data_IF_743010155426
#
_entry.id   IF_743010155426
#
_cell.length_a   1.000
_cell.length_b   1.000
_cell.length_c   1.000
_cell.angle_alpha   90.00
_cell.angle_beta   90.00
_cell.angle_gamma   90.00
#
_symmetry.space_group_name_H-M   'P 1'
#
loop_
_entity.id
_entity.type
_entity.pdbx_description
1 polymer ?
#
# COMPACT_ATOMS: atom_id res chain seq x y z
N UNK A 1 38.37 25.16 -25.54
CA UNK A 1 37.65 23.84 -25.41
C UNK A 1 38.21 23.58 -24.28
N UNK A 2 37.14 23.32 -23.50
CA UNK A 2 36.99 23.13 -21.63
C UNK A 2 35.80 22.37 -21.64
N UNK A 3 35.76 21.17 -21.83
CA UNK A 3 34.74 19.89 -21.58
C UNK A 3 35.24 19.73 -20.15
N UNK A 4 34.31 20.14 -19.30
CA UNK A 4 34.33 19.35 -17.86
C UNK A 4 33.67 18.49 -17.38
N UNK A 5 33.84 17.63 -17.65
CA UNK A 5 33.61 16.18 -17.08
C UNK A 5 33.70 15.80 -15.20
N UNK A 6 32.39 15.62 -14.85
CA UNK A 6 33.00 15.68 -13.46
C UNK A 6 31.56 14.27 -13.46
N UNK A 7 32.38 13.01 -12.37
CA UNK A 7 31.41 11.78 -12.32
C UNK A 7 30.69 11.86 -10.82
N UNK A 8 29.88 12.03 -10.51
CA UNK A 8 29.32 12.41 -8.96
C UNK A 8 28.66 10.77 -8.85
N UNK A 9 28.63 9.49 -7.85
CA UNK A 9 28.12 8.95 -7.10
C UNK A 9 27.91 8.85 -5.46
N UNK A 10 26.53 8.62 -5.85
CA UNK A 10 25.51 9.48 -4.44
C UNK A 10 25.17 7.77 -3.81
N UNK A 11 24.75 6.99 -2.83
CA UNK A 11 24.86 5.98 -2.68
C UNK A 11 23.76 6.18 -1.21
N UNK A 12 22.89 7.68 -1.22
CA UNK A 12 22.36 7.62 0.16
C UNK A 12 21.02 8.70 -1.02
N UNK A 13 19.93 8.71 -0.59
CA UNK A 13 18.95 9.14 -0.76
C UNK A 13 18.57 10.73 -1.24
N UNK A 14 17.97 11.48 -1.48
CA UNK A 14 17.75 12.96 -1.66
C UNK A 14 17.54 13.53 -3.17
N UNK A 15 16.82 14.81 -3.00
CA UNK A 15 17.51 16.06 -4.35
C UNK A 15 18.55 16.51 -4.06
N UNK A 16 18.87 16.25 -5.41
CA UNK A 16 20.65 16.65 -5.59
C UNK A 16 20.47 18.05 -6.63
N UNK A 17 21.20 19.14 -6.62
CA UNK A 17 21.58 19.86 -8.22
C UNK A 17 22.76 20.07 -7.84
N UNK A 18 23.52 19.79 -9.21
CA UNK A 18 24.50 19.75 -9.93
C UNK A 18 24.95 21.04 -10.81
N UNK A 19 25.05 22.20 -9.79
CA UNK A 19 25.64 23.31 -10.81
C UNK A 19 26.97 23.91 -10.93
N UNK A 20 27.40 23.71 -12.35
CA UNK A 20 28.50 24.25 -12.78
C UNK A 20 28.71 25.23 -13.50
N UNK A 21 29.40 26.00 -13.31
CA UNK A 21 29.96 27.48 -14.20
C UNK A 21 31.14 27.56 -14.40
N UNK A 22 31.26 28.04 -15.44
CA UNK A 22 32.83 28.04 -16.93
C UNK A 22 32.60 29.59 -17.29
N UNK A 23 34.08 29.79 -17.00
CA UNK A 23 34.22 31.47 -17.63
C UNK A 23 34.79 31.26 -18.87
N UNK A 24 34.58 31.19 -19.98
CA UNK A 24 34.90 31.30 -21.03
C UNK A 24 35.88 32.66 -21.58
N UNK A 25 37.56 32.20 -21.75
CA UNK A 25 38.45 33.62 -22.30
C UNK A 25 38.40 33.35 -23.65
N UNK A 26 37.28 33.81 -24.36
CA UNK A 26 37.42 33.93 -25.59
C UNK A 26 36.72 35.51 -25.73
N UNK A 27 37.28 36.21 -26.93
CA UNK A 27 37.35 37.55 -27.17
C UNK A 27 35.19 38.11 -27.48
N UNK A 28 34.74 37.15 -27.56
CA UNK A 28 33.23 37.55 -28.28
C UNK A 28 32.56 37.46 -27.23
N UNK A 29 32.83 36.64 -25.96
CA UNK A 29 31.71 36.92 -24.61
C UNK A 29 32.36 37.06 -23.53
N UNK A 30 31.43 38.40 -23.01
CA UNK A 30 31.97 39.05 -21.50
C UNK A 30 32.26 38.33 -20.31
N UNK A 31 33.53 38.11 -19.96
CA UNK A 31 33.97 37.45 -19.03
C UNK A 31 33.49 37.64 -17.99
N UNK A 32 32.27 38.69 -17.87
CA UNK A 32 31.37 38.99 -15.96
C UNK A 32 30.52 38.05 -16.32
N UNK A 33 30.01 37.32 -17.51
CA UNK A 33 28.46 36.66 -17.24
C UNK A 33 29.00 34.93 -17.39
N UNK A 34 28.97 34.09 -16.56
CA UNK A 34 29.36 32.52 -16.57
C UNK A 34 28.18 32.22 -17.26
N UNK A 35 28.57 30.88 -18.24
CA UNK A 35 27.64 30.11 -18.58
C UNK A 35 27.59 29.15 -17.31
N UNK A 36 26.05 29.05 -17.29
CA UNK A 36 24.98 28.23 -16.02
C UNK A 36 24.73 27.20 -16.32
N UNK A 37 24.85 25.43 -16.17
CA UNK A 37 24.56 24.44 -16.67
C UNK A 37 23.79 23.83 -15.39
N UNK A 38 22.31 23.81 -14.93
CA UNK A 38 21.71 22.64 -14.14
C UNK A 38 21.01 21.68 -14.23
N UNK A 39 21.75 20.61 -13.51
CA UNK A 39 21.19 19.36 -13.94
C UNK A 39 20.19 18.92 -12.75
N UNK A 40 19.09 18.32 -12.79
CA UNK A 40 18.02 17.74 -11.26
C UNK A 40 17.69 16.81 -12.05
N UNK A 41 18.19 15.43 -10.89
CA UNK A 41 17.96 14.31 -10.48
C UNK A 41 17.09 14.08 -9.46
N UNK A 42 15.84 13.72 -9.83
CA UNK A 42 15.01 13.22 -8.52
C UNK A 42 14.95 11.76 -8.70
N UNK A 43 15.03 11.37 -7.42
CA UNK A 43 14.99 9.89 -7.39
C UNK A 43 13.83 9.82 -6.93
N UNK A 44 12.92 8.76 -8.04
CA UNK A 44 11.59 8.28 -7.97
C UNK A 44 11.64 7.33 -7.18
N UNK A 45 10.54 7.11 -5.82
CA UNK A 45 10.19 5.95 -5.17
C UNK A 45 8.88 5.82 -4.82
N UNK A 46 8.54 4.95 -4.87
CA UNK A 46 6.64 4.04 -4.38
C UNK A 46 6.67 4.67 -2.79
N UNK A 47 6.40 5.16 -2.17
CA UNK A 47 5.61 4.64 -0.40
C UNK A 47 4.19 5.07 -0.19
N UNK A 48 4.13 3.84 0.33
CA UNK A 48 2.62 3.16 0.62
C UNK A 48 1.84 3.34 2.16
N UNK A 49 1.26 3.55 2.28
CA UNK A 49 0.49 3.77 3.95
C UNK A 49 -0.76 2.56 3.66
N UNK A 50 -0.95 2.17 4.11
CA UNK A 50 -2.19 1.21 4.72
C UNK A 50 -3.18 1.63 5.93
N UNK A 51 -4.62 1.68 5.68
CA UNK A 51 -5.24 1.75 6.95
C UNK A 51 -6.58 0.70 7.46
N UNK A 52 -6.57 0.13 8.43
CA UNK A 52 -7.46 -0.54 8.40
C UNK A 52 -8.39 0.04 8.99
N UNK A 53 -9.39 0.25 8.68
CA UNK A 53 -10.40 0.46 9.29
C UNK A 53 -11.81 -0.15 9.63
N UNK A 54 -12.74 -0.24 10.92
CA UNK A 54 -13.93 -1.31 10.90
C UNK A 54 -14.87 -0.16 11.32
N UNK A 55 -16.28 -0.86 11.45
CA UNK A 55 -17.14 -0.07 11.97
C UNK A 55 -18.31 -1.41 12.26
N UNK A 56 -19.44 -1.12 13.20
CA UNK A 56 -20.40 -1.92 13.36
C UNK A 56 -21.70 -1.52 12.37
N UNK A 57 -22.65 -2.56 12.27
CA UNK A 57 -23.76 -2.21 11.52
C UNK A 57 -24.53 -0.51 11.65
N UNK A 58 -24.40 0.38 11.12
CA UNK A 58 -24.88 1.66 10.80
C UNK A 58 -24.36 2.92 11.99
N UNK A 59 -22.67 2.67 12.28
CA UNK A 59 -21.84 3.66 12.51
C UNK A 59 -20.93 4.12 11.73
N UNK A 60 -19.85 4.64 11.95
CA UNK A 60 -19.10 4.65 10.53
C UNK A 60 -17.62 4.30 10.87
N UNK A 61 -17.21 4.45 9.98
CA UNK A 61 -15.13 3.31 9.81
C UNK A 61 -14.18 4.69 10.79
N UNK A 62 -13.77 3.87 11.39
CA UNK A 62 -12.78 4.34 12.21
C UNK A 62 -11.70 3.49 12.65
N UNK A 63 -10.17 3.63 13.13
CA UNK A 63 -9.43 2.99 13.76
C UNK A 63 -9.32 2.58 15.42
N UNK A 64 -10.71 3.30 16.27
CA UNK A 64 -10.96 3.38 17.49
C UNK A 64 -11.61 1.97 18.06
N UNK A 65 -10.87 1.04 19.23
CA UNK A 65 -11.25 -0.07 19.40
C UNK A 65 -12.99 0.24 19.55
N UNK A 66 -13.71 -0.70 19.01
CA UNK A 66 -15.12 -1.10 19.61
C UNK A 66 -15.32 -2.20 20.29
N UNK A 67 -16.44 -2.29 20.89
CA UNK A 67 -17.10 -2.85 21.62
C UNK A 67 -18.21 -4.00 21.17
N UNK A 68 -17.53 -5.04 20.70
CA UNK A 68 -19.09 -6.28 19.77
C UNK A 68 -19.15 -7.13 21.04
N UNK A 69 -20.82 -7.76 20.24
CA UNK A 69 -21.53 -8.48 21.37
C UNK A 69 -21.66 -9.52 20.27
N UNK A 70 -21.66 -11.27 20.69
CA UNK A 70 -22.27 -12.10 20.08
C UNK A 70 -23.51 -11.77 19.56
N UNK A 71 -23.32 -12.27 17.95
CA UNK A 71 -24.51 -11.47 16.72
C UNK A 71 -24.36 -10.69 15.82
N UNK A 72 -23.49 -9.53 16.58
CA UNK A 72 -23.16 -8.29 15.75
C UNK A 72 -22.31 -8.64 14.95
N UNK A 73 -22.73 -8.04 13.45
CA UNK A 73 -21.66 -7.95 11.84
C UNK A 73 -20.74 -6.29 12.01
N UNK A 74 -19.17 -7.41 11.89
CA UNK A 74 -18.66 -5.72 12.10
C UNK A 74 -17.81 -6.07 10.60
N UNK A 75 -18.35 -4.95 9.76
CA UNK A 75 -17.42 -4.25 8.41
C UNK A 75 -16.25 -3.50 8.67
N UNK A 76 -14.81 -4.57 7.92
CA UNK A 76 -13.88 -4.07 7.80
C UNK A 76 -13.76 -3.28 6.41
N UNK A 77 -12.77 -2.00 6.35
CA UNK A 77 -12.49 -1.52 4.81
C UNK A 77 -10.70 -1.30 5.05
N UNK A 78 -10.26 -2.08 4.38
CA UNK A 78 -8.94 -1.21 3.87
C UNK A 78 -8.30 -0.38 2.93
N UNK A 79 -8.22 0.73 3.51
CA UNK A 79 -7.63 1.76 2.15
C UNK A 79 -5.84 1.62 2.04
N UNK A 80 -5.41 1.93 0.79
CA UNK A 80 -4.09 1.26 0.66
C UNK A 80 -3.54 2.28 -0.48
N UNK A 81 -3.03 3.65 -0.44
CA UNK A 81 -2.63 4.76 -1.03
C UNK A 81 -0.79 4.62 -1.37
N UNK A 82 -0.53 4.76 -2.65
CA UNK A 82 0.80 5.31 -3.00
C UNK A 82 0.72 6.57 -2.73
N UNK A 83 1.83 7.33 -1.45
CA UNK A 83 2.02 8.46 -1.35
C UNK A 83 2.93 8.84 -1.85
N UNK A 84 3.80 7.96 -2.63
CA UNK A 84 5.79 8.33 -3.18
C UNK A 84 5.12 8.90 -4.56
N UNK A 85 6.07 8.95 -5.34
CA UNK A 85 6.34 9.87 -6.44
C UNK A 85 6.82 8.52 -7.86
N UNK A 86 6.75 7.29 -7.15
CA UNK A 86 6.69 6.35 -8.57
C UNK A 86 5.82 5.14 -8.42
N UNK A 87 5.79 4.53 -9.43
CA UNK A 87 4.71 3.22 -9.24
C UNK A 87 5.23 2.21 -8.48
N UNK A 88 4.22 1.87 -7.56
CA UNK A 88 4.64 0.60 -6.71
C UNK A 88 4.09 -0.76 -7.39
N UNK A 89 4.68 -2.02 -7.65
CA UNK A 89 4.24 -3.03 -8.52
C UNK A 89 4.55 -4.17 -7.88
N UNK A 90 3.66 -5.09 -8.07
CA UNK A 90 3.63 -7.03 -7.29
C UNK A 90 3.25 -6.63 -6.04
N UNK A 91 2.35 -5.27 -5.40
CA UNK A 91 2.59 -5.48 -3.94
C UNK A 91 1.51 -6.96 -3.58
N UNK A 92 1.93 -7.27 -2.30
CA UNK A 92 1.54 -8.45 -1.70
C UNK A 92 0.66 -7.58 0.08
N UNK A 93 -0.50 -7.37 0.08
CA UNK A 93 -1.08 -7.08 1.48
C UNK A 93 -1.43 -8.27 1.94
N UNK A 94 -0.83 -8.75 2.82
CA UNK A 94 -1.45 -9.42 3.95
C UNK A 94 -1.61 -9.23 5.38
N UNK A 95 -2.80 -9.68 6.27
CA UNK A 95 -3.55 -9.38 7.38
C UNK A 95 -3.68 -10.91 7.92
N UNK A 96 -2.52 -10.81 8.70
CA UNK A 96 -2.43 -12.76 9.64
C UNK A 96 -3.06 -12.31 10.89
N UNK A 97 -4.29 -13.55 11.24
CA UNK A 97 -4.84 -13.55 12.52
C UNK A 97 -6.05 -13.01 12.54
N UNK A 98 -6.37 -12.49 11.10
CA UNK A 98 -7.94 -12.17 11.39
C UNK A 98 -8.79 -12.31 12.04
N UNK A 99 -8.60 -13.40 12.18
CA UNK A 99 -9.67 -14.50 12.96
C UNK A 99 -9.61 -15.68 13.21
N UNK A 100 -8.09 -15.77 13.64
CA UNK A 100 -7.89 -16.33 14.59
C UNK A 100 -8.56 -16.75 16.16
N UNK A 101 -9.41 -17.35 16.18
CA UNK A 101 -10.07 -18.38 17.23
C UNK A 101 -9.51 -18.42 18.66
N UNK A 102 -8.16 -18.78 18.27
CA UNK A 102 -7.29 -19.25 19.12
C UNK A 102 -6.54 -17.86 19.61
N UNK A 103 -6.71 -16.66 19.51
CA UNK A 103 -6.21 -15.06 20.03
C UNK A 103 -7.84 -14.59 20.27
N UNK A 104 -8.51 -14.57 18.91
CA UNK A 104 -9.45 -13.75 18.94
C UNK A 104 -11.00 -14.59 19.44
N UNK A 105 -11.84 -13.82 19.83
CA UNK A 105 -13.33 -14.57 20.54
C UNK A 105 -13.52 -15.18 18.70
N UNK A 106 -14.95 -15.91 18.96
CA UNK A 106 -15.34 -16.99 17.56
C UNK A 106 -16.17 -15.96 16.82
N UNK A 107 -15.44 -15.66 15.65
CA UNK A 107 -15.68 -14.99 14.61
C UNK A 107 -16.14 -15.79 13.13
N UNK A 108 -16.86 -15.39 12.61
CA UNK A 108 -17.35 -15.75 11.21
C UNK A 108 -17.16 -15.22 10.34
N UNK A 109 -16.32 -16.00 8.87
CA UNK A 109 -16.08 -14.56 8.07
C UNK A 109 -17.95 -14.85 7.27
N UNK A 110 -18.38 -13.70 6.88
CA UNK A 110 -19.67 -13.51 6.26
C UNK A 110 -20.12 -12.75 4.72
N UNK A 111 -19.38 -11.79 5.10
CA UNK A 111 -19.27 -11.28 3.69
C UNK A 111 -18.21 -10.85 3.01
N UNK A 112 -17.83 -10.53 1.68
CA UNK A 112 -16.84 -10.23 0.61
C UNK A 112 -17.73 -9.47 0.01
N UNK A 113 -17.22 -7.98 0.04
CA UNK A 113 -17.60 -7.08 -0.71
C UNK A 113 -16.95 -6.47 -1.57
N UNK A 114 -17.28 -6.75 -2.89
CA UNK A 114 -16.34 -6.57 -4.40
C UNK A 114 -17.22 -5.37 -4.55
N UNK A 115 -17.99 -4.39 -4.52
CA UNK A 115 -18.89 -3.74 -5.30
C UNK A 115 -17.60 -2.30 -5.42
N UNK A 116 -16.30 -2.44 -5.24
CA UNK A 116 -15.71 -1.72 -5.14
C UNK A 116 -14.65 -1.86 -7.05
N UNK A 117 -15.35 -2.96 -7.44
CA UNK A 117 -14.24 -3.41 -8.76
C UNK A 117 -13.59 -2.94 -9.24
N UNK A 118 -13.55 -1.32 -9.63
CA UNK A 118 -12.61 -0.38 -10.05
C UNK A 118 -11.20 0.09 -9.49
N UNK A 119 -11.54 0.19 -7.70
CA UNK A 119 -10.25 0.09 -7.18
C UNK A 119 -10.05 -0.99 -5.87
N UNK A 120 -10.09 -1.97 -6.48
CA UNK A 120 -10.28 -3.40 -5.72
C UNK A 120 -8.84 -4.05 -6.40
N UNK A 121 -8.43 -4.98 -5.45
CA UNK A 121 -7.10 -5.09 -5.67
C UNK A 121 -7.21 -6.02 -6.83
N UNK A 122 -6.07 -6.67 -7.81
CA UNK A 122 -6.37 -7.83 -8.74
C UNK A 122 -6.70 -8.55 -8.27
N UNK A 123 -6.19 -9.37 -7.09
CA UNK A 123 -6.50 -10.51 -6.74
C UNK A 123 -6.64 -11.04 -5.21
N UNK A 124 -6.95 -12.10 -4.68
CA UNK A 124 -7.18 -12.19 -3.54
C UNK A 124 -6.99 -13.81 -3.08
N UNK A 125 -6.51 -13.79 -2.04
CA UNK A 125 -6.32 -15.17 -1.51
C UNK A 125 -6.70 -15.33 0.51
N UNK A 126 -6.70 -16.30 0.85
CA UNK A 126 -6.86 -17.00 2.13
C UNK A 126 -5.97 -17.66 2.54
N UNK A 127 -5.75 -17.80 3.96
CA UNK A 127 -5.50 -19.43 4.56
C UNK A 127 -6.26 -19.75 5.52
N UNK A 128 -6.66 -21.00 5.94
CA UNK A 128 -7.39 -21.69 6.85
C UNK A 128 -6.07 -21.85 8.20
N UNK A 129 -4.67 -21.91 7.84
CA UNK A 129 -3.60 -21.87 8.87
C UNK A 129 -3.16 -20.50 8.75
N UNK A 130 -2.72 -20.40 10.35
CA UNK A 130 -1.79 -19.30 10.39
C UNK A 130 -0.85 -19.15 9.96
N UNK A 131 0.38 -20.08 9.54
CA UNK A 131 1.56 -20.27 9.08
C UNK A 131 1.89 -19.71 7.44
N UNK A 132 1.17 -20.69 6.61
CA UNK A 132 1.78 -21.14 5.36
C UNK A 132 0.79 -21.05 4.19
N UNK A 133 -0.11 -21.70 4.55
CA UNK A 133 -1.14 -23.04 3.58
C UNK A 133 -2.14 -21.66 2.37
N UNK A 134 -1.54 -20.57 1.84
CA UNK A 134 -2.83 -19.95 1.12
C UNK A 134 -2.83 -20.76 0.03
N UNK A 135 -4.29 -20.38 -0.26
CA UNK A 135 -5.16 -21.28 -1.29
C UNK A 135 -4.45 -20.76 -2.46
N UNK A 136 -4.83 -20.98 -4.11
CA UNK A 136 -4.25 -20.37 -5.03
C UNK A 136 -5.12 -19.01 -5.15
N UNK A 137 -4.28 -17.97 -5.62
CA UNK A 137 -5.07 -16.73 -6.23
C UNK A 137 -5.99 -16.53 -6.80
N UNK A 138 -7.16 -15.48 -6.80
CA UNK A 138 -8.58 -15.70 -6.63
C UNK A 138 -9.70 -16.32 -5.72
N UNK A 139 -9.08 -17.07 -5.09
CA UNK A 139 -9.82 -17.52 -4.24
C UNK A 139 -10.85 -16.85 -2.84
N UNK A 140 -11.95 -17.06 -2.80
CA UNK A 140 -12.70 -16.77 -1.55
C UNK A 140 -12.87 -17.25 -0.64
N UNK A 141 -12.69 -16.83 0.76
CA UNK A 141 -12.75 -18.06 1.52
C UNK A 141 -14.11 -17.84 1.33
N UNK A 142 -14.67 -19.25 1.95
CA UNK A 142 -16.11 -20.08 2.17
C UNK A 142 -17.00 -19.08 3.12
N UNK A 143 -18.03 -18.98 3.23
CA UNK A 143 -18.87 -18.14 3.85
C UNK A 143 -20.52 -18.78 3.96
N UNK A 144 -20.86 -18.95 5.54
CA UNK A 144 -19.84 -18.83 6.34
C UNK A 144 -18.58 -19.59 6.42
N UNK A 145 -17.35 -19.22 7.35
CA UNK A 145 -16.49 -19.58 7.72
C UNK A 145 -15.87 -19.26 9.03
N UNK A 146 -16.13 -20.17 9.76
CA UNK A 146 -15.18 -19.97 11.33
C UNK A 146 -13.51 -20.80 11.09
N UNK A 147 -13.12 -20.78 9.78
CA UNK A 147 -11.34 -21.55 9.67
C UNK A 147 -10.91 -20.37 8.70
N UNK A 148 -11.13 -19.05 8.92
CA UNK A 148 -10.03 -18.16 7.90
C UNK A 148 -8.50 -17.56 9.17
N UNK A 149 -7.93 -17.65 8.93
CA UNK A 149 -6.52 -17.43 9.86
C UNK A 149 -6.10 -16.33 9.05
N UNK A 150 -6.15 -15.68 7.63
CA UNK A 150 -5.27 -15.18 6.77
C UNK A 150 -6.46 -14.78 5.80
N UNK A 151 -5.76 -13.37 5.86
CA UNK A 151 -6.21 -12.34 3.98
C UNK A 151 -5.30 -12.17 3.32
N UNK A 152 -4.99 -11.99 1.92
CA UNK A 152 -4.45 -11.54 1.53
C UNK A 152 -4.62 -11.07 0.08
N UNK A 153 -4.34 -9.75 -0.76
CA UNK A 153 -4.10 -9.49 -1.88
C UNK A 153 -3.34 -8.72 -2.25
N UNK A 154 -3.35 -9.20 -3.69
CA UNK A 154 -2.43 -8.72 -4.66
C UNK A 154 -2.43 -7.54 -5.54
N UNK A 155 -1.92 -6.33 -5.77
CA UNK A 155 -1.79 -5.28 -6.65
C UNK A 155 -0.67 -5.30 -7.36
N UNK A 156 -1.05 -4.95 -8.85
CA UNK A 156 -0.47 -5.31 -9.70
C UNK A 156 0.53 -4.06 -10.20
N UNK A 157 -0.11 -3.40 -9.50
CA UNK A 157 0.05 -1.60 -10.75
C UNK A 157 -0.62 -1.05 -9.26
N UNK A 158 0.08 0.62 -8.40
CA UNK A 158 0.05 1.26 -7.90
C UNK A 158 0.26 2.42 -8.46
N UNK A 159 0.18 3.44 -8.65
CA UNK A 159 0.65 4.59 -9.71
C UNK A 159 0.81 5.92 -8.40
N UNK A 160 1.53 6.83 -8.31
CA UNK A 160 1.43 8.46 -7.44
C UNK A 160 0.16 8.36 -7.05
N UNK A 161 -0.54 8.77 -6.19
CA UNK A 161 -1.53 9.59 -5.59
C UNK A 161 -2.90 8.39 -5.71
N UNK A 162 -2.80 7.39 -6.64
CA UNK A 162 -4.04 6.21 -6.70
C UNK A 162 -4.00 4.95 -4.99
N UNK A 163 -5.30 4.97 -5.28
CA UNK A 163 -5.59 4.46 -3.78
C UNK A 163 -6.30 3.20 -4.22
N UNK A 164 -6.57 1.70 -3.23
CA UNK A 164 -6.77 0.76 -3.64
C UNK A 164 -8.05 0.36 -2.49
N UNK A 165 -9.10 0.21 -2.57
CA UNK A 165 -9.89 -0.34 -1.03
C UNK A 165 -10.28 -1.93 -1.15
N UNK A 166 -10.22 -2.51 0.34
CA UNK A 166 -11.12 -3.89 0.28
C UNK A 166 -11.63 -3.76 1.40
N UNK A 167 -12.48 -4.54 1.49
CA UNK A 167 -13.85 -4.93 2.68
C UNK A 167 -14.29 -6.45 2.49
N UNK A 168 -14.38 -6.61 3.90
CA UNK A 168 -15.07 -7.80 4.66
C UNK A 168 -15.54 -7.77 5.35
N UNK A 169 -16.59 -8.22 5.73
CA UNK A 169 -17.60 -8.58 7.10
C UNK A 169 -17.04 -9.79 7.71
N UNK A 170 -17.23 -9.77 8.87
CA UNK A 170 -17.44 -10.93 9.76
C UNK A 170 -18.83 -10.56 11.18
N UNK A 171 -19.27 -12.01 11.62
CA UNK A 171 -19.95 -11.91 12.70
C UNK A 171 -19.45 -12.28 13.71
N UNK A 172 -19.61 -12.09 14.68
CA UNK A 172 -19.20 -12.09 16.30
C UNK A 172 -20.20 -13.36 16.35
N UNK A 173 -19.32 -14.58 16.45
CA UNK A 173 -20.11 -16.36 16.84
C UNK A 173 -20.12 -16.12 18.92
N UNK A 174 -20.81 -17.17 19.13
CA UNK A 174 -21.06 -17.74 19.99
C UNK A 174 -20.35 -18.56 20.57
N UNK A 175 -19.90 -18.64 21.82
CA UNK A 175 -19.34 -20.15 22.05
C UNK A 175 -20.14 -20.93 22.29
N UNK A 176 -20.34 -21.60 21.57
CA UNK A 176 -21.13 -23.16 22.09
C UNK A 176 -20.13 -23.74 22.89
#
# INVERSE_FOLDING_TARGET
GGETTFYCKNTKGGSWTISASSYDYTATIDSQTPITGSQANTITQPVLTVTKYHQKKNTSYNTSSIAATTGETIAYKLTITNIGTDTATNLIITDTHCFDTSVNRAISFTGWDTSTAQWAPDSYTYTPDTTSNWQEWGSEPPKPSDNVKGLRWKINSLGPNQTKYIYFEVKVSGLE
#
